data_IF_816664828166
#
_entry.id   IF_816664828166
#
_cell.length_a   1.000
_cell.length_b   1.000
_cell.length_c   1.000
_cell.angle_alpha   90.00
_cell.angle_beta   90.00
_cell.angle_gamma   90.00
#
_symmetry.space_group_name_H-M   'P 1'
#
loop_
_entity.id
_entity.type
_entity.pdbx_description
1 polymer ?
#
# COMPACT_ATOMS: atom_id res chain seq x y z
N UNK A 1 -14.40 -0.74 -3.83
CA UNK A 1 -13.11 -1.32 -5.00
C UNK A 1 -13.64 -2.87 -4.56
N UNK A 2 -14.27 -3.69 -5.60
CA UNK A 2 -14.62 -5.10 -5.48
C UNK A 2 -13.97 -5.38 -5.99
N UNK A 3 -12.92 -5.61 -7.51
CA UNK A 3 -11.98 -6.34 -7.92
C UNK A 3 -10.57 -6.13 -7.85
N UNK A 4 -9.88 -7.17 -8.27
CA UNK A 4 -8.62 -7.08 -8.68
C UNK A 4 -8.54 -5.85 -9.73
N UNK A 5 -9.31 -5.82 -10.59
CA UNK A 5 -9.74 -4.93 -11.95
C UNK A 5 -9.51 -3.21 -11.28
N UNK A 6 -10.48 -3.29 -10.77
CA UNK A 6 -10.78 -2.01 -10.22
C UNK A 6 -9.61 -1.22 -9.05
N UNK A 7 -9.25 -2.39 -8.73
CA UNK A 7 -7.62 -2.02 -7.39
C UNK A 7 -6.66 -1.29 -8.99
N UNK A 8 -6.30 -2.52 -9.95
CA UNK A 8 -5.00 -1.59 -11.19
C UNK A 8 -5.30 -0.95 -11.72
N UNK A 9 -6.69 0.08 -12.15
CA UNK A 9 -7.34 0.75 -12.51
C UNK A 9 -7.42 2.06 -11.32
N UNK A 10 -7.51 1.79 -10.14
CA UNK A 10 -6.98 2.98 -8.83
C UNK A 10 -5.61 3.28 -8.79
N UNK A 11 -4.37 2.77 -8.93
CA UNK A 11 -3.02 2.46 -8.74
C UNK A 11 -2.04 3.20 -10.02
N UNK A 12 -3.26 2.84 -11.71
CA UNK A 12 -3.15 3.48 -12.76
C UNK A 12 -3.73 4.83 -12.67
N UNK A 13 -2.17 5.68 -12.97
CA UNK A 13 -2.13 7.02 -12.65
C UNK A 13 -2.81 7.65 -14.32
N UNK A 14 -3.10 8.96 -14.46
CA UNK A 14 -2.86 9.60 -15.58
C UNK A 14 -1.77 10.60 -15.80
N UNK A 15 -0.86 9.91 -16.66
CA UNK A 15 -0.04 11.12 -16.93
C UNK A 15 0.13 12.50 -17.19
N UNK A 16 -0.10 13.18 -16.82
CA UNK A 16 -0.38 15.24 -17.15
C UNK A 16 1.34 15.66 -17.94
N UNK A 17 2.36 15.19 -17.56
CA UNK A 17 3.69 15.72 -18.00
C UNK A 17 4.60 14.79 -17.80
N UNK A 18 5.69 14.67 -18.12
CA UNK A 18 7.23 13.98 -18.11
C UNK A 18 6.67 13.31 -16.44
N UNK A 19 6.79 14.17 -15.72
CA UNK A 19 7.15 14.00 -14.46
C UNK A 19 5.73 14.54 -13.70
N UNK A 20 4.99 14.56 -14.09
CA UNK A 20 3.43 14.94 -13.03
C UNK A 20 2.77 13.87 -13.50
N UNK A 21 2.20 13.22 -12.56
CA UNK A 21 1.07 12.74 -12.65
C UNK A 21 -0.46 12.78 -11.86
N UNK A 22 -1.51 12.35 -12.04
CA UNK A 22 -3.24 12.44 -11.77
C UNK A 22 -3.32 11.25 -10.53
N UNK A 23 -3.76 11.07 -10.15
CA UNK A 23 -4.39 9.92 -9.30
C UNK A 23 -5.97 10.21 -8.86
N UNK A 24 -6.79 9.09 -8.47
CA UNK A 24 -7.95 9.49 -7.92
C UNK A 24 -7.86 8.64 -6.65
N UNK A 25 -8.75 9.03 -5.87
CA UNK A 25 -9.16 8.50 -4.18
C UNK A 25 -9.95 7.61 -4.38
N UNK A 26 -10.12 6.90 -3.65
CA UNK A 26 -11.04 5.76 -3.18
C UNK A 26 -11.11 5.50 -1.77
N UNK A 27 -12.62 5.47 -1.14
CA UNK A 27 -12.86 5.05 0.20
C UNK A 27 -12.88 3.66 0.30
N UNK A 28 -12.25 3.75 1.30
CA UNK A 28 -11.59 2.04 1.52
C UNK A 28 -11.99 2.04 3.38
N UNK A 29 -12.80 2.70 4.01
CA UNK A 29 -14.02 2.42 4.95
C UNK A 29 -13.32 3.37 5.91
N UNK A 30 -12.50 4.55 5.91
CA UNK A 30 -11.67 5.37 6.34
C UNK A 30 -11.86 6.91 6.13
N UNK A 31 -12.12 8.04 6.98
CA UNK A 31 -12.65 9.24 6.05
C UNK A 31 -11.49 9.80 5.03
N UNK A 32 -10.21 9.43 5.46
CA UNK A 32 -9.07 9.55 4.97
C UNK A 32 -8.31 8.76 3.50
N UNK A 33 -7.86 9.36 2.56
CA UNK A 33 -7.18 8.44 1.71
C UNK A 33 -6.47 7.32 2.50
N UNK A 34 -6.50 6.29 2.00
CA UNK A 34 -5.65 4.78 2.84
C UNK A 34 -4.08 5.06 2.19
N UNK A 35 -3.29 4.67 3.53
CA UNK A 35 -2.06 4.99 3.76
C UNK A 35 -1.55 4.30 2.03
N UNK A 36 -1.78 2.83 2.11
CA UNK A 36 -1.28 1.62 0.74
C UNK A 36 -1.80 2.33 -0.18
N UNK A 37 -2.90 3.40 -0.83
CA UNK A 37 -3.03 3.48 -2.08
C UNK A 37 -1.92 4.82 -2.47
N UNK A 38 -1.92 5.64 -1.85
CA UNK A 38 -1.03 7.09 -1.98
C UNK A 38 0.43 5.78 -2.67
N UNK A 39 1.26 5.17 -1.41
CA UNK A 39 2.21 4.42 -1.41
C UNK A 39 2.57 3.67 -3.00
N UNK A 40 1.24 2.82 -3.25
CA UNK A 40 1.16 2.15 -4.41
C UNK A 40 1.31 3.09 -5.91
N UNK A 41 0.40 4.20 -5.67
CA UNK A 41 0.21 5.08 -6.97
C UNK A 41 1.23 6.47 -7.30
N UNK A 42 2.32 6.55 -5.76
CA UNK A 42 3.47 7.31 -6.00
C UNK A 42 4.63 6.07 -6.65
N UNK A 43 4.75 4.82 -5.91
CA UNK A 43 5.74 3.78 -6.74
C UNK A 43 4.92 3.56 -8.32
N UNK A 44 4.02 3.77 -8.78
CA UNK A 44 3.50 3.58 -9.78
C UNK A 44 3.97 4.85 -10.51
N UNK A 45 3.71 6.24 -9.91
CA UNK A 45 4.26 7.49 -10.67
C UNK A 45 6.17 7.40 -10.74
N UNK A 46 6.48 7.11 -9.88
CA UNK A 46 8.32 6.46 -10.24
C UNK A 46 8.81 5.59 -11.08
N UNK A 47 7.98 4.38 -11.22
CA UNK A 47 7.66 3.36 -12.43
C UNK A 47 7.99 4.05 -13.77
N UNK A 48 6.64 4.76 -14.00
CA UNK A 48 6.77 5.51 -15.03
C UNK A 48 7.86 6.86 -15.33
N UNK A 49 9.11 6.96 -14.59
CA UNK A 49 9.85 8.25 -14.98
C UNK A 49 11.35 7.09 -15.22
N UNK A 50 11.33 5.91 -14.94
CA UNK A 50 12.54 4.68 -14.99
C UNK A 50 12.69 3.96 -16.04
N UNK A 51 13.42 3.68 -16.71
CA UNK A 51 14.01 2.90 -17.28
C UNK A 51 13.38 1.41 -17.48
N UNK A 52 12.84 0.59 -18.06
CA UNK A 52 11.98 -0.79 -17.87
C UNK A 52 12.71 -1.73 -17.49
N UNK A 53 14.16 -1.95 -17.70
CA UNK A 53 15.36 -2.43 -17.16
C UNK A 53 15.46 -2.27 -15.93
N UNK A 54 14.94 -1.56 -14.90
CA UNK A 54 15.62 -1.21 -13.48
C UNK A 54 13.63 -1.48 -12.29
N UNK A 55 14.44 -2.49 -11.36
CA UNK A 55 13.13 -2.83 -11.12
C UNK A 55 13.21 -2.27 -9.52
N UNK A 56 12.00 -1.50 -8.48
CA UNK A 56 12.04 -1.30 -7.26
C UNK A 56 12.74 -2.23 -6.20
N UNK A 57 13.73 -1.71 -5.47
CA UNK A 57 14.43 -2.48 -4.66
C UNK A 57 14.47 -1.90 -2.79
N UNK A 58 14.11 -0.82 -2.92
CA UNK A 58 13.68 -0.25 -1.63
C UNK A 58 12.71 1.15 -1.77
N UNK A 59 12.24 1.67 -0.66
CA UNK A 59 11.30 2.74 -0.55
C UNK A 59 11.35 3.41 1.01
N UNK A 60 11.35 4.38 0.80
CA UNK A 60 11.16 4.97 2.37
C UNK A 60 10.11 6.21 2.10
N UNK A 61 9.02 6.42 2.93
CA UNK A 61 8.42 7.01 2.66
C UNK A 61 7.83 7.98 4.15
N UNK A 62 6.88 9.44 4.08
CA UNK A 62 6.49 9.63 4.95
C UNK A 62 5.11 10.41 4.62
N UNK A 63 4.71 9.96 5.76
CA UNK A 63 2.97 10.90 5.42
C UNK A 63 2.83 11.65 6.46
N UNK A 64 2.81 12.99 5.68
CA UNK A 64 2.78 14.46 6.07
C UNK A 64 1.20 15.09 6.70
N UNK A 65 0.32 14.89 5.92
CA UNK A 65 -1.16 15.13 5.88
C UNK A 65 -2.52 13.76 6.01
N UNK A 66 -2.98 14.08 6.53
CA UNK A 66 -4.34 13.02 5.87
C UNK A 66 -4.89 13.59 4.93
N UNK A 67 -4.96 12.49 3.71
CA UNK A 67 -5.31 13.15 2.01
C UNK A 67 -7.00 13.03 2.14
N UNK A 68 -7.71 14.22 1.33
CA UNK A 68 -8.89 13.91 0.87
C UNK A 68 -9.33 13.45 0.01
N UNK A 69 -10.57 12.56 0.20
CA UNK A 69 -11.40 11.48 -1.10
C UNK A 69 -11.48 12.12 -1.98
N UNK A 70 -12.43 13.72 -2.03
CA UNK A 70 -13.32 14.38 -2.64
C UNK A 70 -12.12 14.80 -4.18
N UNK A 71 -10.74 14.82 -3.32
CA UNK A 71 -9.67 15.61 -4.37
C UNK A 71 -8.77 15.12 -5.24
N UNK A 72 -8.72 15.19 -6.14
CA UNK A 72 -7.58 14.24 -6.99
C UNK A 72 -6.06 14.64 -6.32
N UNK A 73 -5.32 13.25 -6.40
CA UNK A 73 -3.84 13.71 -5.56
C UNK A 73 -2.74 14.17 -7.17
N UNK A 74 -2.18 14.90 -7.19
CA UNK A 74 -0.96 15.18 -7.94
C UNK A 74 0.35 14.34 -7.46
N UNK A 75 0.82 13.57 -7.98
CA UNK A 75 2.26 12.79 -7.98
C UNK A 75 3.54 13.70 -8.74
N UNK A 76 4.02 14.41 -8.04
CA UNK A 76 5.32 14.95 -8.78
C UNK A 76 6.62 14.29 -8.55
N UNK A 77 7.72 13.83 -9.59
CA UNK A 77 8.58 12.94 -9.66
C UNK A 77 10.18 13.45 -9.83
N UNK A 78 11.02 14.05 -8.83
CA UNK A 78 12.48 14.37 -8.87
C UNK A 78 13.07 13.04 -9.87
N UNK A 79 13.88 12.90 -10.52
CA UNK A 79 14.97 12.51 -10.81
C UNK A 79 16.10 12.97 -10.28
N UNK A 80 16.33 11.76 -9.01
CA UNK A 80 17.75 12.34 -8.36
C UNK A 80 18.87 12.22 -9.39
N UNK A 81 18.97 10.51 -9.52
CA UNK A 81 20.10 9.56 -10.59
C UNK A 81 19.28 8.54 -11.11
N UNK A 82 20.31 8.65 -12.07
CA UNK A 82 20.11 7.85 -12.87
C UNK A 82 21.99 7.10 -13.20
N UNK A 83 22.67 5.94 -12.08
CA UNK A 83 23.87 5.56 -12.64
C UNK A 83 23.47 4.73 -13.82
N UNK A 84 24.98 3.82 -13.84
CA UNK A 84 25.16 2.29 -14.56
C UNK A 84 23.92 1.01 -13.87
N UNK A 85 24.06 1.12 -12.28
CA UNK A 85 23.40 -0.13 -11.74
C UNK A 85 21.95 0.30 -11.30
N UNK A 86 21.95 1.98 -10.69
CA UNK A 86 21.04 2.17 -9.70
C UNK A 86 20.36 3.25 -10.39
N UNK A 87 19.06 3.43 -10.36
CA UNK A 87 18.05 5.02 -10.10
C UNK A 87 17.35 5.12 -9.01
N UNK A 88 17.81 6.47 -9.07
CA UNK A 88 16.59 7.62 -7.62
C UNK A 88 15.75 8.40 -7.80
N UNK A 89 14.78 7.87 -6.96
CA UNK A 89 13.40 9.42 -7.27
C UNK A 89 13.02 9.52 -5.92
N UNK A 90 12.31 10.58 -6.38
CA UNK A 90 11.57 11.17 -4.94
C UNK A 90 10.29 11.54 -5.39
N UNK A 91 9.16 11.11 -5.06
CA UNK A 91 7.59 11.10 -5.12
C UNK A 91 7.20 12.26 -4.02
N UNK A 92 6.60 13.36 -4.45
CA UNK A 92 5.93 14.37 -3.64
C UNK A 92 4.25 14.08 -4.06
N UNK A 93 3.66 13.63 -2.77
CA UNK A 93 2.30 13.50 -3.18
C UNK A 93 1.72 14.83 -2.79
N UNK A 94 0.39 15.15 -3.59
CA UNK A 94 -0.25 16.85 -3.32
C UNK A 94 -1.26 16.68 -3.42
N UNK A 95 -2.22 17.32 -2.44
CA UNK A 95 -3.32 17.66 -3.22
C UNK A 95 -3.61 19.66 -2.27
N UNK A 96 -4.23 20.33 -3.88
CA UNK A 96 -4.48 21.72 -3.08
C UNK A 96 -3.35 22.16 -3.25
N UNK A 97 -2.08 21.69 -3.90
CA UNK A 97 -0.42 22.12 -4.36
C UNK A 97 0.15 22.09 -2.78
N UNK A 98 -0.52 21.22 -1.40
CA UNK A 98 0.14 21.43 -0.15
C UNK A 98 0.52 19.57 -0.12
N UNK A 99 1.50 19.46 -0.20
CA UNK A 99 2.33 18.07 0.11
C UNK A 99 1.40 17.57 1.16
N UNK A 100 0.91 15.87 1.02
CA UNK A 100 0.38 15.10 1.66
C UNK A 100 1.40 14.19 2.41
N UNK A 101 2.63 13.78 1.51
CA UNK A 101 3.15 12.66 1.64
C UNK A 101 4.35 12.79 0.54
N UNK A 102 5.46 12.18 1.17
CA UNK A 102 6.62 12.04 0.45
C UNK A 102 6.84 10.83 0.19
N UNK A 103 7.74 10.20 -0.87
CA UNK A 103 8.43 9.27 -0.43
C UNK A 103 9.80 9.17 -1.60
N UNK A 104 10.69 8.78 -0.89
CA UNK A 104 12.26 8.40 -2.00
C UNK A 104 12.76 6.77 -2.22
N UNK A 105 12.70 6.56 -3.14
CA UNK A 105 12.41 5.19 -4.12
C UNK A 105 14.02 4.88 -4.84
N UNK A 106 14.76 3.60 -4.54
CA UNK A 106 15.64 3.00 -5.75
C UNK A 106 15.03 2.15 -6.22
N UNK A 107 15.66 2.15 -7.71
CA UNK A 107 15.59 1.34 -8.70
C UNK A 107 17.19 0.71 -8.85
N UNK A 108 16.89 -0.65 -9.24
CA UNK A 108 18.39 -1.72 -9.34
C UNK A 108 18.16 -2.30 -11.03
N UNK A 109 18.96 -2.43 -11.71
CA UNK A 109 19.12 -3.62 -12.90
C UNK A 109 19.12 -5.12 -11.71
N UNK A 110 18.18 -6.15 -13.06
CA UNK A 110 18.39 -7.54 -12.61
C UNK A 110 19.82 -7.83 -12.72
N UNK A 111 20.92 -8.70 -11.70
CA UNK A 111 21.83 -9.05 -11.42
C UNK A 111 22.39 -9.94 -10.41
N UNK A 112 22.48 -10.95 -10.86
CA UNK A 112 22.99 -11.87 -10.24
C UNK A 112 24.14 -11.63 -8.79
N UNK A 113 23.75 -12.59 -7.81
CA UNK A 113 24.49 -12.11 -6.58
C UNK A 113 24.37 -13.24 -5.52
N UNK A 114 24.38 -13.01 -4.27
CA UNK A 114 24.37 -13.87 -3.16
C UNK A 114 22.81 -13.96 -2.87
N UNK A 115 22.41 -15.22 -2.60
CA UNK A 115 21.08 -15.76 -2.61
C UNK A 115 20.91 -16.22 -1.16
N UNK A 116 20.34 -15.34 0.05
CA UNK A 116 19.75 -16.27 1.82
C UNK A 116 18.85 -15.03 1.80
N UNK A 117 17.69 -16.18 2.43
CA UNK A 117 16.93 -15.68 3.26
C UNK A 117 16.52 -16.45 4.37
N UNK A 118 16.01 -16.12 5.83
CA UNK A 118 15.45 -16.59 6.71
C UNK A 118 14.29 -17.46 6.21
N UNK A 119 14.28 -18.83 7.27
CA UNK A 119 13.20 -19.66 6.50
C UNK A 119 12.15 -19.35 6.99
N UNK A 120 10.92 -19.90 6.21
CA UNK A 120 9.38 -19.38 6.05
C UNK A 120 8.78 -20.61 7.45
N UNK A 121 8.29 -19.25 8.47
CA UNK A 121 8.05 -20.33 10.07
C UNK A 121 6.89 -21.22 9.48
N UNK A 122 6.84 -22.38 9.69
CA UNK A 122 5.55 -23.00 10.06
C UNK A 122 4.14 -22.47 10.22
N UNK A 123 3.19 -22.38 9.66
CA UNK A 123 2.49 -22.15 9.52
C UNK A 123 1.29 -22.67 8.87
N UNK A 124 -0.23 -22.64 9.47
CA UNK A 124 -1.40 -22.94 8.59
C UNK A 124 -1.62 -22.60 7.79
N UNK A 125 -1.84 -23.80 6.94
CA UNK A 125 -2.31 -23.42 5.16
C UNK A 125 -3.42 -22.23 5.39
N UNK A 126 -3.70 -21.88 4.08
CA UNK A 126 -4.65 -20.77 3.92
C UNK A 126 -6.27 -22.12 3.63
N UNK A 127 -6.16 -22.36 3.25
CA UNK A 127 -7.12 -23.77 2.71
C UNK A 127 -7.89 -23.67 3.98
N UNK A 128 -6.96 -23.81 5.21
CA UNK A 128 -7.68 -24.24 6.69
C UNK A 128 -8.17 -22.94 7.46
N UNK A 129 -7.49 -21.74 6.66
CA UNK A 129 -7.99 -20.38 7.42
C UNK A 129 -9.16 -20.43 7.51
N UNK A 130 -10.06 -19.73 8.42
CA UNK A 130 -11.10 -18.48 8.17
C UNK A 130 -10.76 -17.41 7.62
N UNK A 131 -11.39 -16.88 6.56
CA UNK A 131 -11.59 -15.92 5.92
C UNK A 131 -12.14 -14.65 7.20
N UNK A 132 -12.56 -13.47 6.58
CA UNK A 132 -13.50 -12.54 7.55
C UNK A 132 -14.72 -12.96 7.12
N UNK A 133 -15.27 -13.37 6.16
CA UNK A 133 -16.63 -13.74 5.77
C UNK A 133 -16.86 -14.80 6.52
N UNK A 134 -16.11 -15.71 6.76
CA UNK A 134 -16.52 -16.79 7.97
C UNK A 134 -16.51 -16.51 8.99
N UNK A 135 -15.73 -15.59 10.04
CA UNK A 135 -15.88 -15.10 10.90
C UNK A 135 -17.02 -13.99 11.28
N UNK A 136 -17.11 -13.33 10.16
CA UNK A 136 -18.80 -12.33 10.44
C UNK A 136 -19.95 -13.51 10.50
N UNK A 137 -19.85 -14.53 9.37
CA UNK A 137 -21.17 -15.54 9.48
C UNK A 137 -20.91 -16.37 11.02
N UNK A 138 -19.99 -16.74 11.53
CA UNK A 138 -19.90 -17.83 13.11
C UNK A 138 -19.73 -16.67 14.17
N UNK A 139 -18.91 -15.64 14.35
CA UNK A 139 -19.20 -14.81 15.63
C UNK A 139 -19.72 -13.06 15.56
N UNK A 140 -20.49 -12.81 13.82
CA UNK A 140 -20.95 -11.98 14.38
C UNK A 140 -22.10 -10.75 15.11
N UNK A 141 -22.69 -11.92 15.65
CA UNK A 141 -23.44 -11.64 16.70
C UNK A 141 -22.46 -10.78 18.20
N UNK A 142 -21.53 -11.11 18.51
CA UNK A 142 -20.34 -11.09 19.44
C UNK A 142 -19.43 -10.17 18.90
N UNK A 143 -19.34 -10.25 18.07
CA UNK A 143 -18.09 -9.13 17.58
C UNK A 143 -18.54 -7.32 18.13
N UNK A 144 -18.21 -6.41 18.24
CA UNK A 144 -18.16 -5.05 18.29
C UNK A 144 -18.17 -4.61 16.85
N UNK A 145 -19.35 -3.39 16.81
CA UNK A 145 -19.54 -2.49 15.93
C UNK A 145 -18.57 -2.13 14.95
N UNK A 146 -17.55 -1.57 15.47
CA UNK A 146 -15.97 -0.81 14.83
C UNK A 146 -15.38 -2.43 14.24
N UNK A 147 -15.34 -3.43 14.86
CA UNK A 147 -14.30 -4.57 14.01
C UNK A 147 -15.52 -5.46 13.07
N UNK A 148 -16.86 -5.66 13.08
CA UNK A 148 -17.72 -5.83 12.44
C UNK A 148 -17.97 -5.57 11.13
N UNK A 149 -17.89 -3.78 10.97
CA UNK A 149 -17.56 -2.44 9.53
C UNK A 149 -16.03 -3.26 8.99
N UNK A 150 -15.56 -3.41 9.78
CA UNK A 150 -13.72 -3.95 8.88
C UNK A 150 -13.96 -5.26 8.48
N UNK A 151 -14.34 -6.07 8.42
CA UNK A 151 -14.63 -7.53 8.57
C UNK A 151 -15.55 -7.63 7.34
N UNK A 152 -16.49 -6.83 7.36
CA UNK A 152 -17.72 -6.90 6.39
C UNK A 152 -17.37 -6.03 5.26
N UNK A 153 -16.03 -5.44 5.01
CA UNK A 153 -15.67 -4.70 3.97
C UNK A 153 -15.24 -5.73 2.84
N UNK A 154 -16.44 -5.82 1.99
CA UNK A 154 -16.10 -6.34 0.47
C UNK A 154 -14.73 -5.67 -0.18
N UNK A 155 -13.98 -6.33 -0.28
CA UNK A 155 -12.28 -6.30 -1.03
C UNK A 155 -12.04 -7.26 -1.91
N UNK A 156 -11.38 -6.71 -2.52
CA UNK A 156 -10.73 -7.45 -3.92
C UNK A 156 -9.60 -8.72 -3.49
N UNK A 157 -9.80 -9.26 -2.76
CA UNK A 157 -8.77 -10.01 -2.08
C UNK A 157 -9.36 -10.34 -0.46
N UNK A 158 -9.04 -12.10 -0.63
CA UNK A 158 -9.35 -12.66 0.51
C UNK A 158 -8.44 -12.33 2.34
N UNK A 159 -8.43 -12.28 3.19
CA UNK A 159 -7.75 -12.00 4.31
C UNK A 159 -7.98 -13.33 4.90
N UNK A 160 -7.20 -14.24 5.52
CA UNK A 160 -7.29 -15.25 6.10
C UNK A 160 -6.14 -15.44 7.52
N UNK A 161 -6.46 -14.66 8.35
CA UNK A 161 -5.31 -14.73 9.43
C UNK A 161 -4.65 -15.76 10.47
N UNK A 162 -3.51 -15.87 10.31
CA UNK A 162 -3.38 -17.15 10.65
C UNK A 162 -3.46 -16.96 12.30
N UNK A 163 -3.13 -15.50 13.05
CA UNK A 163 -3.42 -15.84 14.45
C UNK A 163 -4.77 -14.64 14.37
N UNK A 164 -5.53 -14.88 15.32
CA UNK A 164 -7.06 -14.48 15.73
C UNK A 164 -6.35 -13.10 17.40
N UNK A 165 -6.12 -12.42 17.20
CA UNK A 165 -5.91 -11.49 18.31
C UNK A 165 -7.32 -11.11 19.06
N UNK A 166 -7.23 -11.80 20.47
CA UNK A 166 -8.45 -11.89 21.24
C UNK A 166 -9.10 -10.30 20.90
N UNK A 167 -10.46 -9.58 20.81
CA UNK A 167 -10.61 -8.09 20.45
C UNK A 167 -10.87 -7.90 22.25
N UNK A 168 -11.13 -8.78 22.99
CA UNK A 168 -11.27 -8.40 24.58
C UNK A 168 -10.36 -8.90 25.51
N UNK A 169 -8.94 -9.54 25.10
CA UNK A 169 -8.03 -9.16 25.86
C UNK A 169 -7.22 -8.23 25.74
N UNK A 170 -7.04 -7.37 26.93
CA UNK A 170 -6.19 -6.14 26.64
C UNK A 170 -4.46 -6.47 26.49
N UNK A 171 -4.44 -7.38 24.77
CA UNK A 171 -2.28 -6.89 24.64
C UNK A 171 -2.50 -5.60 23.86
N UNK A 172 -1.87 -5.24 24.45
CA UNK A 172 -1.15 -3.55 23.65
C UNK A 172 -0.15 -4.43 22.24
N UNK A 173 -1.48 -4.65 21.57
CA UNK A 173 -1.12 -4.51 19.86
C UNK A 173 -0.29 -3.19 19.89
N UNK A 174 1.13 -3.14 19.56
CA UNK A 174 1.90 -2.43 19.33
C UNK A 174 1.95 -2.58 17.88
N UNK A 175 1.00 -2.00 16.68
CA UNK A 175 1.44 -2.04 15.66
C UNK A 175 2.91 -1.15 15.76
N UNK A 176 4.30 -2.11 15.36
CA UNK A 176 5.24 -1.60 15.53
C UNK A 176 5.52 -1.48 13.74
N UNK A 177 5.12 -0.01 13.06
CA UNK A 177 5.71 -0.36 12.42
C UNK A 177 7.21 0.39 12.52
N UNK A 178 8.27 -0.79 12.28
CA UNK A 178 9.27 -1.15 12.00
C UNK A 178 9.79 0.19 11.35
N UNK A 179 9.81 1.34 11.25
CA UNK A 179 11.39 2.17 10.97
C UNK A 179 12.69 1.61 11.03
N UNK A 180 13.30 0.52 10.35
CA UNK A 180 14.72 0.07 10.44
C UNK A 180 15.03 0.72 9.25
#
# INVERSE_FOLDING_TARGET
MKTTQELIELISLKKLEENLFEGKSSFMGSPNVFGGQVVSQALHAAYQTIPADRFCHSLHSYFILPGHLEKPIYFEVANLRDGGSFSTRVVTAKQDSVPIFVMACSFQLKQEGYEHQEEMPVVTPPEELMSWNDVAEQFGSVLPKSIMRFVLAERPLDFKPVEFVNPFEKKIILILVMFG
#
